data_IF_833732412842
#
_entry.id   IF_833732412842
#
_cell.length_a   1.000
_cell.length_b   1.000
_cell.length_c   1.000
_cell.angle_alpha   90.00
_cell.angle_beta   90.00
_cell.angle_gamma   90.00
#
_symmetry.space_group_name_H-M   'P 1'
#
loop_
_entity.id
_entity.type
_entity.pdbx_description
1 polymer ?
#
# COMPACT_ATOMS: atom_id res chain seq x y z
N UNK A 1 -8.94 23.82 32.13
CA UNK A 1 -7.64 22.83 31.70
C UNK A 1 -6.85 22.86 30.55
N UNK A 2 -5.28 23.89 30.83
CA UNK A 2 -4.52 23.91 29.76
C UNK A 2 -3.71 22.37 29.48
N UNK A 3 -4.27 22.45 27.94
CA UNK A 3 -3.74 21.38 27.19
C UNK A 3 -3.38 21.94 26.08
N UNK A 4 -2.08 22.10 25.35
CA UNK A 4 -1.76 22.70 23.92
C UNK A 4 -1.36 21.38 23.15
N UNK A 5 -1.91 21.08 21.85
CA UNK A 5 -1.46 19.94 21.25
C UNK A 5 -0.99 20.18 20.14
N UNK A 6 0.03 19.90 19.43
CA UNK A 6 0.54 20.21 18.49
C UNK A 6 1.22 18.90 17.66
N UNK A 7 0.75 18.92 16.58
CA UNK A 7 1.86 18.05 16.02
C UNK A 7 3.26 17.87 15.08
N UNK A 8 4.27 17.17 14.98
CA UNK A 8 4.87 17.33 14.08
C UNK A 8 4.79 16.19 12.84
N UNK A 9 4.56 17.40 11.61
CA UNK A 9 4.68 16.54 10.25
C UNK A 9 5.94 15.62 9.57
N UNK A 10 5.93 14.80 9.30
CA UNK A 10 7.20 13.87 8.61
C UNK A 10 8.39 14.43 8.02
N UNK A 11 7.82 15.89 7.30
CA UNK A 11 9.08 16.82 7.33
C UNK A 11 9.43 17.58 8.02
N UNK A 12 8.95 17.24 9.51
CA UNK A 12 9.56 18.60 10.88
C UNK A 12 8.99 19.27 10.83
N UNK A 13 7.72 19.96 10.43
CA UNK A 13 6.85 21.14 10.52
C UNK A 13 6.11 20.71 12.12
N UNK A 14 5.73 21.91 12.16
CA UNK A 14 4.82 21.81 13.80
C UNK A 14 3.68 22.54 13.03
N UNK A 15 2.67 21.71 13.13
CA UNK A 15 0.99 21.98 12.81
C UNK A 15 0.60 22.08 14.12
N UNK A 16 -0.67 22.83 14.46
CA UNK A 16 -1.90 22.98 14.89
C UNK A 16 -2.72 21.64 14.38
N UNK A 17 -3.67 21.06 15.21
CA UNK A 17 -4.64 20.19 15.41
C UNK A 17 -5.87 20.94 14.65
N UNK A 18 -6.45 20.13 13.26
CA UNK A 18 -7.34 20.96 12.71
C UNK A 18 -7.33 22.60 11.74
N UNK A 19 -5.78 22.65 11.74
CA UNK A 19 -5.24 23.62 10.97
C UNK A 19 -5.38 23.26 9.75
N UNK A 20 -5.63 24.31 8.82
CA UNK A 20 -5.59 24.40 7.22
C UNK A 20 -4.31 23.34 6.43
N UNK A 21 -3.09 23.85 7.14
CA UNK A 21 -2.11 23.07 7.18
C UNK A 21 -2.08 21.81 7.37
N UNK A 22 -2.49 21.08 8.74
CA UNK A 22 -2.88 20.07 9.23
C UNK A 22 -3.66 18.94 7.97
N UNK A 23 -4.46 19.64 7.43
CA UNK A 23 -5.72 18.94 6.76
C UNK A 23 -5.18 18.63 5.10
N UNK A 24 -4.53 20.13 5.11
CA UNK A 24 -4.01 19.71 3.74
C UNK A 24 -2.53 18.85 3.78
N UNK A 25 -1.76 18.57 4.87
CA UNK A 25 -0.89 17.43 4.66
C UNK A 25 -1.09 16.45 4.90
N UNK A 26 -2.90 15.97 5.85
CA UNK A 26 -3.58 14.78 5.89
C UNK A 26 -4.26 13.95 4.81
N UNK A 27 -4.24 15.44 3.81
CA UNK A 27 -5.06 15.18 2.61
C UNK A 27 -6.36 14.96 2.20
N UNK A 28 -6.87 15.32 3.37
CA UNK A 28 -8.34 15.25 3.34
C UNK A 28 -8.83 16.30 4.27
N UNK A 29 -9.97 17.45 3.33
CA UNK A 29 -10.32 18.80 4.15
C UNK A 29 -11.22 18.53 5.26
N UNK A 30 -12.06 17.15 5.16
CA UNK A 30 -13.29 17.38 6.04
C UNK A 30 -13.44 16.07 6.55
N UNK A 31 -12.07 15.69 7.27
CA UNK A 31 -12.85 13.79 7.52
C UNK A 31 -13.40 13.56 8.68
N UNK A 32 -14.16 12.58 8.24
CA UNK A 32 -15.27 12.12 9.42
C UNK A 32 -14.37 11.19 10.57
N UNK A 33 -13.45 10.66 10.61
CA UNK A 33 -12.88 10.14 11.38
C UNK A 33 -11.65 10.72 12.59
N UNK A 34 -10.85 10.34 13.13
CA UNK A 34 -10.34 10.77 14.20
C UNK A 34 -8.58 11.20 13.85
N UNK A 35 -8.72 12.41 12.71
CA UNK A 35 -7.43 12.91 11.71
C UNK A 35 -6.00 12.75 12.42
N UNK A 36 -6.23 12.80 13.72
CA UNK A 36 -5.18 13.12 15.04
C UNK A 36 -4.52 11.51 14.76
N UNK A 37 -5.41 10.81 15.54
CA UNK A 37 -5.16 9.28 15.64
C UNK A 37 -4.55 9.05 14.18
N UNK A 38 -5.17 9.17 13.49
CA UNK A 38 -5.01 8.64 11.72
C UNK A 38 -3.55 8.92 11.48
N UNK A 39 -3.56 10.43 12.04
CA UNK A 39 -2.13 10.64 11.45
C UNK A 39 -0.75 10.24 12.19
N UNK A 40 -1.08 9.98 13.25
CA UNK A 40 0.05 9.64 14.33
C UNK A 40 0.30 8.22 13.85
N UNK A 41 -0.58 7.41 13.47
CA UNK A 41 -0.75 5.86 13.34
C UNK A 41 0.13 5.57 11.50
N UNK A 42 -0.43 6.38 10.87
CA UNK A 42 -0.59 6.15 9.48
C UNK A 42 0.43 6.83 9.19
N UNK A 43 0.33 7.97 9.20
CA UNK A 43 1.29 9.24 7.96
C UNK A 43 2.92 10.00 8.93
N UNK A 44 2.92 9.00 10.08
CA UNK A 44 4.23 9.10 10.17
C UNK A 44 4.41 10.70 11.16
N UNK A 45 3.56 11.32 11.42
CA UNK A 45 3.49 12.51 12.61
C UNK A 45 3.44 11.83 13.76
N UNK A 46 3.91 12.92 14.17
CA UNK A 46 4.28 12.75 16.65
C UNK A 46 3.30 13.80 16.88
N UNK A 47 2.34 13.22 17.81
CA UNK A 47 1.80 14.25 18.31
C UNK A 47 2.67 14.68 19.36
N UNK A 48 2.68 15.61 20.12
CA UNK A 48 2.72 16.53 21.25
C UNK A 48 1.59 16.98 22.33
N UNK A 49 1.99 16.45 23.07
CA UNK A 49 0.62 17.32 24.41
C UNK A 49 1.43 17.70 25.29
N UNK A 50 1.09 19.05 25.78
CA UNK A 50 1.57 19.84 26.88
C UNK A 50 0.47 19.61 27.52
N UNK A 51 0.10 18.92 28.91
CA UNK A 51 -0.47 19.19 30.31
C UNK A 51 0.25 19.72 31.17
N UNK A 52 -0.52 20.87 31.81
CA UNK A 52 -0.48 21.90 33.03
C UNK A 52 0.80 22.06 33.00
N UNK A 53 1.82 22.26 31.98
CA UNK A 53 3.10 23.06 31.53
C UNK A 53 4.08 21.90 32.25
N UNK A 54 3.58 20.62 32.83
CA UNK A 54 4.72 20.08 33.85
C UNK A 54 4.75 18.64 33.15
N UNK A 55 4.01 18.46 32.53
CA UNK A 55 4.17 16.85 31.45
C UNK A 55 3.77 17.46 29.93
N UNK A 56 5.05 16.27 29.22
CA UNK A 56 4.64 16.65 28.16
C UNK A 56 4.59 14.79 27.72
N UNK A 57 2.91 14.71 27.04
CA UNK A 57 2.97 13.53 26.14
C UNK A 57 3.20 13.30 24.69
N UNK A 58 3.99 12.40 24.19
CA UNK A 58 4.60 12.53 22.54
C UNK A 58 4.02 11.10 22.87
N UNK A 59 3.02 10.95 21.72
CA UNK A 59 2.37 10.25 20.51
C UNK A 59 2.90 9.48 19.16
N UNK A 60 3.59 8.50 19.07
CA UNK A 60 4.31 8.15 17.79
C UNK A 60 3.84 6.78 17.07
N UNK A 61 3.68 6.44 16.00
CA UNK A 61 4.45 5.38 15.38
C UNK A 61 6.02 5.02 15.16
N UNK A 62 6.77 4.27 16.07
CA UNK A 62 8.47 4.86 15.35
C UNK A 62 8.40 4.29 13.91
N UNK A 63 7.90 3.37 13.47
CA UNK A 63 8.36 2.78 11.90
C UNK A 63 8.06 3.88 11.02
N UNK A 64 6.74 4.64 11.32
CA UNK A 64 6.06 5.50 10.34
C UNK A 64 6.93 7.08 10.37
N UNK A 65 7.71 7.26 11.83
CA UNK A 65 8.35 8.92 11.73
C UNK A 65 9.33 8.65 11.08
N UNK A 66 9.41 9.56 10.47
CA UNK A 66 10.54 9.84 9.33
C UNK A 66 11.98 11.24 10.04
N UNK A 67 13.21 10.93 9.50
CA UNK A 67 13.88 11.28 10.43
C UNK A 67 13.69 12.87 10.80
N UNK A 68 13.46 13.89 10.14
CA UNK A 68 13.00 15.20 10.02
C UNK A 68 12.37 15.49 11.24
N UNK A 69 11.08 14.42 11.42
CA UNK A 69 9.96 15.07 12.27
C UNK A 69 10.39 14.32 13.76
N UNK A 70 11.54 13.12 13.85
CA UNK A 70 12.04 12.36 15.15
C UNK A 70 12.56 14.27 15.22
N UNK A 71 13.77 14.70 14.63
CA UNK A 71 14.23 15.59 14.92
C UNK A 71 13.96 17.00 15.64
N UNK A 72 12.99 17.46 14.94
CA UNK A 72 12.19 18.70 15.35
C UNK A 72 11.39 18.10 16.36
N UNK A 73 10.73 17.11 17.09
CA UNK A 73 10.65 16.22 18.39
C UNK A 73 11.25 16.48 19.32
N UNK A 74 12.48 16.21 19.08
CA UNK A 74 13.86 15.59 20.04
C UNK A 74 14.44 17.03 20.36
N UNK A 75 14.50 18.24 19.04
CA UNK A 75 14.81 19.61 19.45
C UNK A 75 14.01 20.44 20.49
N UNK A 76 12.67 19.92 20.15
CA UNK A 76 11.94 20.21 21.20
C UNK A 76 11.58 20.07 22.61
N UNK A 77 12.15 18.58 22.88
CA UNK A 77 11.73 18.18 24.13
C UNK A 77 13.11 18.83 24.71
N UNK A 78 14.27 18.96 23.87
CA UNK A 78 15.87 19.58 24.81
C UNK A 78 15.39 20.93 25.19
N UNK A 79 14.05 21.55 24.07
CA UNK A 79 13.91 23.04 25.02
C UNK A 79 13.07 23.33 25.55
N UNK A 80 11.85 22.58 25.82
CA UNK A 80 10.87 23.02 26.60
C UNK A 80 11.10 23.22 28.16
N UNK A 81 12.23 23.16 29.02
CA UNK A 81 12.14 22.84 30.27
C UNK A 81 11.62 22.04 31.25
N UNK A 82 10.64 21.11 30.82
CA UNK A 82 9.36 19.95 31.03
C UNK A 82 10.52 18.93 31.65
N UNK A 83 10.33 18.10 33.37
CA UNK A 83 11.08 17.17 33.20
C UNK A 83 10.56 15.63 33.43
N UNK A 84 8.64 15.63 33.03
CA UNK A 84 8.21 14.76 33.07
C UNK A 84 7.75 14.42 31.96
N UNK A 85 7.64 13.02 31.23
CA UNK A 85 7.47 13.45 29.62
C UNK A 85 6.67 11.31 30.09
N UNK A 86 5.51 11.31 29.07
CA UNK A 86 5.09 10.45 28.31
C UNK A 86 4.79 10.06 26.90
N UNK A 87 6.07 8.49 27.34
CA UNK A 87 5.89 8.59 25.42
C UNK A 87 4.65 6.81 25.06
N UNK A 88 4.29 7.21 24.32
CA UNK A 88 3.02 7.00 23.99
C UNK A 88 3.46 6.02 22.28
N UNK A 89 3.86 4.69 22.43
CA UNK A 89 4.34 4.26 20.62
C UNK A 89 3.09 3.59 20.85
N UNK A 90 2.46 2.97 19.37
CA UNK A 90 2.09 2.35 18.80
C UNK A 90 2.80 1.28 17.65
N UNK A 91 2.43 0.10 18.17
CA UNK A 91 3.45 -1.12 17.05
C UNK A 91 1.75 -2.11 16.86
N UNK A 92 2.18 -2.80 16.88
CA UNK A 92 0.18 -3.29 17.11
C UNK A 92 -0.87 -3.52 18.38
N UNK A 93 -0.25 -2.91 19.18
CA UNK A 93 -1.05 -2.25 20.26
C UNK A 93 -0.17 -0.80 20.76
N UNK A 94 -0.93 -0.08 21.84
CA UNK A 94 -0.59 1.20 22.53
C UNK A 94 0.51 0.62 23.41
N UNK A 95 1.70 0.96 23.17
CA UNK A 95 2.88 1.05 24.98
C UNK A 95 2.51 2.52 25.20
N UNK A 96 2.99 2.30 26.33
CA UNK A 96 2.96 3.59 27.35
C UNK A 96 4.25 3.64 28.40
N UNK A 97 5.31 4.79 27.98
CA UNK A 97 6.10 4.80 28.99
C UNK A 97 6.59 6.09 29.96
N UNK A 98 7.26 5.97 30.84
CA UNK A 98 7.39 7.63 31.83
C UNK A 98 8.73 7.68 31.83
N UNK A 99 9.07 8.87 31.81
CA UNK A 99 10.48 9.07 32.20
C UNK A 99 10.70 10.85 32.39
N UNK A 100 11.42 10.99 33.53
CA UNK A 100 11.87 12.07 34.57
C UNK A 100 12.87 13.12 33.68
N UNK A 101 13.61 12.61 32.63
CA UNK A 101 14.84 13.12 31.39
C UNK A 101 14.55 13.58 30.34
N UNK A 102 14.87 14.42 29.80
CA UNK A 102 14.45 15.25 28.43
C UNK A 102 15.77 14.43 27.35
N UNK A 103 16.64 14.06 28.28
CA UNK A 103 17.85 13.05 27.41
C UNK A 103 17.28 11.50 27.02
N UNK A 104 17.35 10.99 28.56
CA UNK A 104 16.68 9.94 28.51
C UNK A 104 15.35 9.41 27.41
N UNK A 105 14.51 10.55 27.80
CA UNK A 105 13.45 10.87 26.43
C UNK A 105 13.68 10.71 25.12
N UNK A 106 14.78 11.88 25.10
CA UNK A 106 15.56 11.84 23.23
C UNK A 106 16.00 10.58 22.74
N UNK A 107 16.86 10.13 23.88
CA UNK A 107 18.16 9.24 23.57
C UNK A 107 16.24 7.73 23.57
N UNK A 108 15.27 7.50 24.35
CA UNK A 108 14.63 6.72 24.25
C UNK A 108 13.55 6.52 22.35
N UNK A 109 13.21 7.95 22.24
CA UNK A 109 12.93 8.18 21.05
C UNK A 109 13.66 7.91 19.75
N UNK A 110 15.07 7.98 19.91
CA UNK A 110 15.83 7.42 18.76
C UNK A 110 15.72 6.26 19.16
N UNK A 111 15.89 5.23 20.04
CA UNK A 111 16.15 3.90 20.14
C UNK A 111 14.78 2.99 18.92
N UNK A 112 13.84 3.91 19.64
CA UNK A 112 12.56 3.38 19.07
C UNK A 112 12.20 3.85 17.72
N UNK A 113 12.81 4.45 17.00
CA UNK A 113 12.75 5.54 15.80
C UNK A 113 14.15 4.72 14.77
N UNK A 114 14.79 4.17 15.68
CA UNK A 114 16.25 3.62 15.05
C UNK A 114 15.52 2.47 14.04
N UNK A 115 16.46 3.04 12.87
CA UNK A 115 16.14 2.15 11.92
C UNK A 115 16.51 0.77 12.21
N UNK A 116 15.63 -0.18 12.61
CA UNK A 116 15.99 -1.47 12.96
C UNK A 116 16.26 -1.83 10.85
N UNK A 117 17.59 -2.00 10.81
CA UNK A 117 17.82 -2.40 9.69
C UNK A 117 16.60 -2.88 8.20
N UNK A 118 16.07 -1.56 7.17
CA UNK A 118 15.59 -2.04 6.83
C UNK A 118 13.85 -2.26 7.20
N UNK A 119 12.96 -1.32 7.02
CA UNK A 119 11.61 -2.11 7.32
C UNK A 119 11.12 -2.97 7.39
N UNK A 120 10.89 -4.05 8.49
CA UNK A 120 10.65 -5.07 8.21
C UNK A 120 9.66 -5.05 7.51
N UNK A 121 9.61 -5.66 6.34
CA UNK A 121 9.22 -5.82 4.94
C UNK A 121 7.56 -5.63 5.12
N UNK A 122 7.26 -6.34 5.93
CA UNK A 122 5.94 -5.98 7.21
C UNK A 122 5.05 -4.52 7.39
N UNK A 123 5.93 -4.32 7.32
CA UNK A 123 5.13 -2.60 7.76
C UNK A 123 4.47 -1.91 6.88
N UNK A 124 5.36 -1.69 6.16
CA UNK A 124 5.68 -1.42 4.35
C UNK A 124 3.80 -1.62 3.77
N UNK A 125 3.98 -2.76 3.92
CA UNK A 125 2.76 -3.80 3.00
C UNK A 125 1.96 -4.56 3.99
N UNK A 126 1.13 -3.89 3.96
CA UNK A 126 -0.17 -5.00 5.10
C UNK A 126 -0.98 -5.96 4.42
N UNK A 127 -1.02 -7.04 4.87
CA UNK A 127 -1.76 -8.10 4.20
C UNK A 127 -2.38 -8.43 5.13
N UNK A 128 -3.93 -8.34 5.11
CA UNK A 128 -5.18 -8.98 5.77
C UNK A 128 -5.85 -10.19 4.43
N UNK A 129 -5.38 -11.29 5.34
CA UNK A 129 -5.79 -12.43 4.21
C UNK A 129 -7.42 -12.31 4.77
N UNK A 130 -8.07 -12.78 3.85
CA UNK A 130 -9.74 -12.95 3.63
C UNK A 130 -10.04 -14.50 3.48
N UNK A 131 -11.26 -15.09 3.68
CA UNK A 131 -11.76 -15.69 3.63
C UNK A 131 -11.97 -15.83 2.06
N UNK A 132 -11.20 -16.73 1.32
CA UNK A 132 -11.52 -16.88 -0.15
C UNK A 132 -13.54 -17.97 -0.13
N UNK A 133 -13.56 -17.97 0.57
CA UNK A 133 -15.60 -18.55 1.02
C UNK A 133 -16.09 -17.01 0.80
N UNK A 134 -15.63 -16.27 1.01
CA UNK A 134 -16.98 -14.86 1.01
C UNK A 134 -17.26 -14.52 -0.30
N UNK A 135 -16.30 -14.57 -1.34
CA UNK A 135 -16.43 -14.27 -2.70
C UNK A 135 -17.72 -14.68 -3.05
N UNK A 136 -17.89 -15.60 -2.76
CA UNK A 136 -19.12 -16.08 -3.02
C UNK A 136 -20.48 -16.30 -2.43
N UNK A 137 -20.45 -15.44 -1.11
CA UNK A 137 -21.55 -14.83 -0.39
C UNK A 137 -21.98 -13.54 -0.65
N UNK A 138 -21.55 -12.86 -1.77
CA UNK A 138 -21.89 -11.68 -2.19
C UNK A 138 -21.67 -11.69 -3.41
N UNK A 139 -23.34 -11.81 -4.08
CA UNK A 139 -23.34 -11.45 -5.10
C UNK A 139 -22.86 -10.87 -6.24
N UNK A 140 -22.71 -9.26 -5.21
CA UNK A 140 -22.22 -8.03 -6.10
C UNK A 140 -20.55 -7.90 -6.23
N UNK A 141 -19.89 -8.81 -5.67
CA UNK A 141 -18.74 -9.25 -5.47
C UNK A 141 -17.62 -8.76 -7.34
N UNK A 142 -17.13 -8.14 -7.69
CA UNK A 142 -16.23 -8.07 -8.91
C UNK A 142 -15.31 -9.48 -9.24
N UNK A 143 -14.81 -9.75 -8.28
CA UNK A 143 -13.93 -10.72 -8.37
C UNK A 143 -14.16 -11.99 -8.53
N UNK A 144 -15.85 -12.76 -8.01
CA UNK A 144 -16.61 -13.51 -8.20
C UNK A 144 -16.40 -14.19 -8.87
N UNK A 145 -16.30 -13.76 -10.18
CA UNK A 145 -17.02 -14.48 -11.66
C UNK A 145 -15.34 -15.04 -11.80
N UNK A 146 -14.46 -14.32 -11.73
CA UNK A 146 -13.09 -15.17 -11.69
C UNK A 146 -12.97 -16.00 -10.88
N UNK A 147 -13.23 -15.97 -9.74
CA UNK A 147 -12.38 -17.42 -8.28
C UNK A 147 -13.58 -18.40 -8.96
N UNK A 148 -15.02 -18.39 -9.48
CA UNK A 148 -15.98 -19.44 -10.25
C UNK A 148 -15.29 -19.92 -11.58
N UNK A 149 -14.71 -19.19 -12.19
CA UNK A 149 -13.93 -19.77 -13.59
C UNK A 149 -13.28 -20.64 -13.27
N UNK A 150 -12.29 -20.30 -12.39
CA UNK A 150 -11.20 -21.17 -11.84
C UNK A 150 -11.79 -22.66 -10.84
N UNK A 151 -12.59 -22.52 -10.19
CA UNK A 151 -13.09 -23.61 -10.03
C UNK A 151 -14.20 -24.89 -11.10
N UNK A 152 -14.61 -24.03 -12.04
CA UNK A 152 -15.14 -25.05 -12.89
C UNK A 152 -14.17 -25.60 -13.93
N UNK A 153 -13.16 -24.88 -14.13
CA UNK A 153 -12.04 -25.49 -14.67
C UNK A 153 -10.96 -26.71 -14.28
N UNK A 154 -11.26 -26.79 -12.60
CA UNK A 154 -10.67 -27.18 -11.47
C UNK A 154 -8.89 -26.86 -11.59
N UNK A 155 -8.87 -25.49 -11.77
CA UNK A 155 -7.65 -24.72 -11.81
C UNK A 155 -6.88 -25.20 -13.17
N UNK A 156 -7.10 -25.54 -14.32
CA UNK A 156 -6.64 -25.87 -15.44
C UNK A 156 -6.91 -24.41 -16.03
N UNK A 157 -5.40 -23.53 -16.43
CA UNK A 157 -5.77 -22.58 -17.04
C UNK A 157 -6.72 -22.42 -18.98
N UNK A 158 -7.56 -21.30 -18.81
CA UNK A 158 -8.94 -21.57 -19.87
C UNK A 158 -8.49 -20.44 -20.59
N UNK A 159 -7.79 -20.13 -21.41
CA UNK A 159 -8.08 -18.95 -22.87
C UNK A 159 -9.02 -18.20 -22.49
N UNK A 160 -10.27 -18.42 -21.81
CA UNK A 160 -11.52 -17.66 -22.05
C UNK A 160 -10.99 -17.44 -20.87
N UNK A 161 -10.40 -17.53 -19.60
CA UNK A 161 -10.37 -16.33 -18.44
C UNK A 161 -10.04 -14.69 -19.14
N UNK A 162 -9.05 -14.81 -19.88
CA UNK A 162 -8.83 -13.66 -20.66
C UNK A 162 -9.72 -12.73 -21.16
N UNK A 163 -10.82 -13.76 -22.21
CA UNK A 163 -12.21 -12.90 -22.69
C UNK A 163 -13.34 -12.67 -20.83
N UNK A 164 -13.30 -13.45 -20.04
CA UNK A 164 -13.77 -12.83 -18.97
C UNK A 164 -13.51 -11.95 -18.24
N UNK A 165 -11.83 -11.68 -18.40
CA UNK A 165 -11.90 -10.21 -17.43
C UNK A 165 -11.74 -9.04 -18.29
N UNK A 166 -11.36 -9.38 -19.77
CA UNK A 166 -12.19 -8.06 -21.05
C UNK A 166 -13.66 -8.01 -19.71
N UNK A 167 -14.74 -8.75 -20.59
CA UNK A 167 -15.93 -8.87 -20.23
C UNK A 167 -16.41 -7.94 -18.48
N UNK A 168 -15.48 -8.42 -17.79
CA UNK A 168 -15.47 -7.63 -16.59
C UNK A 168 -15.53 -6.36 -16.11
N UNK A 169 -14.71 -6.02 -17.71
CA UNK A 169 -13.77 -4.82 -17.22
C UNK A 169 -12.40 -4.73 -16.05
N UNK A 170 -11.94 -6.27 -15.87
CA UNK A 170 -10.81 -6.52 -15.16
C UNK A 170 -9.44 -6.50 -15.46
N UNK A 171 -9.36 -6.78 -16.60
CA UNK A 171 -7.86 -6.94 -17.65
C UNK A 171 -7.38 -6.13 -17.20
N UNK A 172 -7.36 -4.55 -17.43
CA UNK A 172 -6.74 -3.77 -17.04
C UNK A 172 -5.56 -3.80 -15.55
N UNK A 173 -6.56 -4.59 -14.79
CA UNK A 173 -6.12 -4.52 -13.12
C UNK A 173 -5.58 -6.29 -13.07
N UNK A 174 -5.52 -6.42 -14.31
CA UNK A 174 -4.87 -8.61 -13.95
C UNK A 174 -3.32 -8.62 -14.44
N UNK A 175 -2.80 -8.86 -13.37
CA UNK A 175 -1.50 -9.10 -13.96
C UNK A 175 -1.74 -10.91 -14.17
N UNK A 176 -0.69 -11.69 -14.86
CA UNK A 176 -0.20 -13.07 -14.92
C UNK A 176 1.09 -13.40 -15.08
N UNK A 177 1.32 -14.29 -14.18
CA UNK A 177 2.60 -14.61 -13.99
C UNK A 177 3.40 -15.90 -13.67
N UNK A 178 3.99 -16.43 -14.43
CA UNK A 178 4.33 -17.22 -14.31
C UNK A 178 5.72 -17.94 -13.50
N UNK A 179 5.40 -19.45 -12.83
CA UNK A 179 5.96 -20.19 -12.08
C UNK A 179 6.57 -20.97 -12.77
N UNK A 180 7.82 -21.66 -12.77
CA UNK A 180 8.52 -22.47 -13.33
C UNK A 180 9.39 -23.45 -12.32
N UNK A 181 9.51 -24.40 -12.11
CA UNK A 181 9.99 -25.48 -11.01
C UNK A 181 11.04 -25.51 -11.93
N UNK A 182 12.80 -25.49 -11.39
CA UNK A 182 12.83 -25.77 -9.73
C UNK A 182 13.24 -24.59 -9.14
N UNK A 183 13.41 -23.20 -10.21
CA UNK A 183 13.85 -21.95 -9.74
C UNK A 183 13.04 -21.04 -9.08
N UNK A 184 11.63 -21.43 -9.51
CA UNK A 184 10.53 -21.11 -8.85
C UNK A 184 10.03 -19.16 -8.99
N UNK A 185 10.92 -18.87 -10.08
CA UNK A 185 11.26 -17.60 -9.80
C UNK A 185 9.83 -16.76 -10.86
N UNK A 186 9.05 -15.98 -10.21
CA UNK A 186 7.80 -15.82 -10.73
C UNK A 186 8.60 -14.39 -11.50
N UNK A 187 8.06 -15.00 -13.25
CA UNK A 187 8.22 -13.86 -13.95
C UNK A 187 6.32 -13.12 -14.86
N UNK A 188 6.71 -12.05 -15.39
CA UNK A 188 5.27 -11.73 -16.08
C UNK A 188 5.24 -12.28 -17.21
N UNK A 189 4.20 -13.03 -17.57
CA UNK A 189 3.47 -13.29 -18.96
C UNK A 189 2.44 -12.27 -19.16
N UNK A 190 1.60 -11.33 -18.54
CA UNK A 190 0.84 -10.61 -18.73
C UNK A 190 0.88 -9.67 -17.52
N UNK A 191 0.42 -8.04 -18.20
CA UNK A 191 0.57 -6.88 -17.08
C UNK A 191 -0.62 -6.00 -17.85
N UNK A 192 -1.94 -6.18 -17.10
CA UNK A 192 -2.57 -4.96 -17.16
C UNK A 192 -2.65 -3.66 -17.39
N UNK A 193 -3.12 -2.90 -17.85
CA UNK A 193 -2.81 -1.08 -18.10
C UNK A 193 -3.36 -0.46 -17.17
N UNK A 194 -3.99 -1.13 -16.03
CA UNK A 194 -4.60 -0.48 -14.87
C UNK A 194 -3.58 -0.06 -13.83
N UNK A 195 -2.43 -0.46 -13.93
CA UNK A 195 -1.04 -0.59 -12.69
C UNK A 195 -0.18 0.64 -12.89
N UNK A 196 -0.96 1.79 -12.80
CA UNK A 196 -0.09 3.31 -13.26
C UNK A 196 1.16 3.77 -12.43
N UNK A 197 1.59 2.56 -11.13
CA UNK A 197 2.65 2.72 -10.64
C UNK A 197 3.73 1.98 -10.91
N UNK A 198 3.50 1.01 -11.93
CA UNK A 198 4.47 0.38 -12.88
C UNK A 198 4.92 1.60 -13.89
N UNK A 199 4.57 2.80 -13.97
CA UNK A 199 4.64 3.30 -15.29
C UNK A 199 4.56 2.41 -16.69
N UNK A 200 4.58 3.67 -17.85
CA UNK A 200 4.44 3.07 -18.49
C UNK A 200 5.48 2.24 -19.57
N UNK A 201 6.63 2.61 -18.95
CA UNK A 201 7.73 2.16 -19.93
C UNK A 201 7.88 0.41 -19.19
N UNK A 202 7.75 0.20 -17.62
CA UNK A 202 7.58 -1.14 -17.54
C UNK A 202 6.64 -2.01 -18.19
N UNK A 203 5.72 -1.21 -18.17
CA UNK A 203 4.31 -2.07 -18.89
C UNK A 203 5.28 -2.66 -19.87
N UNK A 204 5.54 -2.38 -21.34
CA UNK A 204 6.36 -2.66 -22.14
C UNK A 204 6.96 -3.58 -22.25
N UNK A 205 7.94 -3.38 -20.97
CA UNK A 205 9.18 -4.20 -21.40
C UNK A 205 9.52 -5.19 -20.09
N UNK A 206 8.46 -4.97 -19.50
CA UNK A 206 8.39 -5.70 -18.27
C UNK A 206 7.88 -7.39 -18.47
N UNK A 207 7.25 -7.65 -19.93
CA UNK A 207 7.18 -8.70 -20.24
C UNK A 207 7.93 -9.83 -19.60
N UNK A 208 8.11 -11.10 -19.56
CA UNK A 208 9.48 -12.13 -19.57
C UNK A 208 10.57 -11.42 -18.29
N UNK A 209 10.17 -10.16 -17.85
CA UNK A 209 11.24 -9.93 -16.43
C UNK A 209 10.14 -10.79 -15.32
N UNK A 210 11.55 -10.92 -13.65
CA UNK A 210 11.09 -11.32 -13.14
C UNK A 210 10.37 -10.11 -11.89
N UNK A 211 8.93 -10.44 -11.14
CA UNK A 211 8.73 -9.59 -10.61
C UNK A 211 9.40 -8.63 -9.47
N UNK A 212 10.31 -9.35 -9.09
CA UNK A 212 11.48 -8.80 -8.21
C UNK A 212 11.85 -7.59 -9.03
N UNK A 213 11.85 -7.32 -10.40
CA UNK A 213 12.25 -6.23 -11.04
C UNK A 213 11.67 -5.02 -11.00
N UNK A 214 10.09 -4.96 -10.47
CA UNK A 214 9.32 -4.31 -10.48
C UNK A 214 9.83 -2.67 -10.16
N UNK A 215 10.09 -1.35 -10.65
CA UNK A 215 10.16 -0.72 -10.27
C UNK A 215 10.14 0.20 -8.74
N UNK A 216 9.76 -0.23 -7.97
CA UNK A 216 9.79 -0.50 -6.64
C UNK A 216 9.94 -1.73 -6.09
N UNK A 217 11.45 -1.95 -6.49
CA UNK A 217 12.26 -3.26 -5.98
C UNK A 217 11.62 -3.65 -4.50
N UNK A 218 11.18 -2.70 -3.70
CA UNK A 218 10.80 -3.18 -2.54
C UNK A 218 9.40 -4.04 -2.37
N UNK A 219 8.49 -3.62 -3.31
CA UNK A 219 7.06 -3.75 -3.32
C UNK A 219 7.21 -5.44 -3.99
N UNK A 220 8.20 -4.71 -5.62
CA UNK A 220 8.61 -6.05 -6.27
C UNK A 220 9.06 -7.63 -5.47
N UNK A 221 10.07 -7.25 -4.33
CA UNK A 221 10.44 -8.57 -3.57
C UNK A 221 9.56 -8.98 -2.96
N UNK A 222 8.60 -8.30 -2.50
CA UNK A 222 7.47 -8.45 -1.25
C UNK A 222 6.46 -9.18 -1.73
N UNK A 223 5.62 -8.75 -2.97
CA UNK A 223 4.55 -9.12 -4.18
C UNK A 223 5.31 -10.81 -4.48
N UNK A 224 6.48 -10.80 -5.16
CA UNK A 224 6.71 -12.35 -5.70
C UNK A 224 6.71 -13.56 -4.55
N UNK A 225 7.25 -13.33 -3.44
CA UNK A 225 6.50 -14.32 -2.71
C UNK A 225 5.39 -14.58 -2.56
N UNK A 226 4.07 -13.93 -2.34
CA UNK A 226 2.84 -14.27 -2.85
C UNK A 226 2.62 -15.23 -3.85
N UNK A 227 3.17 -15.00 -5.09
CA UNK A 227 3.12 -15.90 -6.20
C UNK A 227 3.58 -16.59 -6.61
N UNK A 228 5.50 -16.67 -5.62
CA UNK A 228 5.94 -18.13 -5.12
C UNK A 228 5.22 -19.17 -4.47
N UNK A 229 4.10 -18.65 -3.17
CA UNK A 229 3.37 -19.23 -2.24
C UNK A 229 2.53 -20.14 -2.83
N UNK A 230 1.64 -19.00 -3.28
CA UNK A 230 0.37 -19.08 -4.45
C UNK A 230 0.94 -20.69 -5.33
N UNK A 231 1.27 -20.32 -6.44
CA UNK A 231 2.17 -21.43 -7.13
C UNK A 231 2.31 -22.62 -6.52
N UNK A 232 3.13 -22.85 -5.60
CA UNK A 232 3.71 -23.76 -4.49
C UNK A 232 2.48 -24.67 -3.81
N UNK A 233 1.49 -24.43 -3.02
CA UNK A 233 0.48 -24.66 -2.47
C UNK A 233 -0.90 -25.03 -3.30
N UNK A 234 -0.60 -24.41 -4.55
CA UNK A 234 -2.15 -24.45 -5.60
C UNK A 234 -3.16 -24.33 -5.04
N UNK A 235 -3.24 -23.33 -3.63
CA UNK A 235 -4.00 -23.07 -3.24
C UNK A 235 -4.78 -21.33 -3.66
N UNK A 236 -5.72 -20.67 -4.01
CA UNK A 236 -6.37 -19.47 -4.36
C UNK A 236 -6.18 -18.87 -2.91
N UNK A 237 -5.93 -17.31 -3.59
CA UNK A 237 -5.92 -17.07 -2.17
C UNK A 237 -6.24 -15.11 -2.07
N UNK A 238 -7.26 -14.89 -1.25
CA UNK A 238 -7.83 -13.27 -1.35
C UNK A 238 -7.34 -12.89 -0.37
N UNK A 239 -6.74 -11.11 -0.31
CA UNK A 239 -6.73 -10.83 0.54
C UNK A 239 -7.26 -9.37 0.47
N UNK A 240 -7.04 -8.38 1.39
CA UNK A 240 -7.20 -7.09 1.78
C UNK A 240 -5.62 -6.52 1.91
N UNK A 241 -4.69 -5.32 0.93
CA UNK A 241 -3.69 -5.04 0.81
C UNK A 241 -3.86 -3.60 1.16
N UNK A 242 -2.56 -2.86 2.05
CA UNK A 242 -2.62 -1.76 1.92
C UNK A 242 -0.83 -1.36 1.88
N UNK A 243 -0.62 -0.95 0.77
CA UNK A 243 0.56 -0.85 0.30
C UNK A 243 1.30 0.78 0.39
N UNK A 244 2.06 1.01 0.87
CA UNK A 244 3.11 2.34 0.43
C UNK A 244 4.22 2.06 -0.43
N UNK A 245 3.63 2.56 -1.66
CA UNK A 245 4.73 2.26 -3.46
C UNK A 245 5.02 3.43 -4.02
N UNK A 246 5.93 3.32 -4.53
CA UNK A 246 6.86 4.40 -5.34
C UNK A 246 6.52 3.84 -6.57
N UNK A 247 6.04 5.33 -7.08
CA UNK A 247 5.56 5.22 -8.18
C UNK A 247 6.59 5.55 -9.27
N UNK A 248 7.21 4.84 -10.85
CA UNK A 248 8.15 5.13 -11.23
C UNK A 248 8.33 6.14 -11.62
N UNK A 249 7.17 7.21 -12.04
CA UNK A 249 7.26 8.59 -12.79
C UNK A 249 7.74 9.73 -11.66
N UNK A 250 7.80 8.93 -10.32
CA UNK A 250 7.89 9.83 -9.42
C UNK A 250 9.26 9.64 -8.25
N UNK A 251 10.16 8.97 -8.86
CA UNK A 251 11.54 8.86 -8.33
C UNK A 251 12.06 10.39 -7.23
N UNK A 252 11.96 9.92 -5.96
CA UNK A 252 12.07 10.66 -5.05
C UNK A 252 11.22 11.70 -4.69
N UNK A 253 9.81 11.39 -4.74
CA UNK A 253 8.84 11.78 -4.15
C UNK A 253 8.38 11.11 -3.00
N UNK A 254 7.29 11.44 -2.20
CA UNK A 254 7.00 10.35 -1.36
C UNK A 254 6.34 9.39 -1.66
N UNK A 255 5.88 8.19 -1.46
CA UNK A 255 5.53 6.66 -1.56
C UNK A 255 4.02 7.20 -1.28
N UNK A 256 3.04 6.61 -2.32
CA UNK A 256 1.68 6.83 -2.45
C UNK A 256 0.92 5.33 -1.31
N UNK A 257 -0.06 5.70 -0.54
CA UNK A 257 -0.39 4.89 0.30
C UNK A 257 -1.74 4.39 -0.88
N UNK A 258 -1.54 2.91 -1.00
CA UNK A 258 -2.92 2.51 -1.93
C UNK A 258 -3.44 0.96 -0.82
N UNK A 259 -4.98 1.15 -0.81
CA UNK A 259 -5.42 0.31 -0.43
C UNK A 259 -6.44 -0.81 -1.62
N UNK A 260 -5.97 -2.15 -1.66
CA UNK A 260 -7.02 -2.61 -2.93
C UNK A 260 -7.35 -4.03 -2.34
N UNK A 261 -7.75 -4.61 -3.19
CA UNK A 261 -8.44 -5.87 -2.93
C UNK A 261 -8.09 -6.95 -3.62
N UNK A 262 -7.13 -8.10 -3.53
CA UNK A 262 -6.32 -8.85 -4.04
C UNK A 262 -7.01 -10.39 -4.74
N UNK A 263 -7.11 -11.01 -5.44
CA UNK A 263 -7.22 -12.29 -5.49
C UNK A 263 -6.33 -12.82 -6.65
N UNK A 264 -5.77 -13.98 -6.24
CA UNK A 264 -4.43 -14.67 -6.66
C UNK A 264 -5.25 -16.20 -7.10
N UNK A 265 -4.80 -16.43 -7.87
CA UNK A 265 -5.19 -18.26 -8.41
C UNK A 265 -4.61 -18.54 -9.28
N UNK A 266 -3.54 -19.57 -8.53
CA UNK A 266 -2.82 -20.25 -9.40
C UNK A 266 -3.23 -21.72 -10.50
N UNK A 267 -2.85 -21.64 -11.50
CA UNK A 267 -3.32 -22.27 -12.61
C UNK A 267 -2.49 -23.40 -13.45
N UNK A 268 -3.14 -24.51 -13.59
CA UNK A 268 -2.10 -25.60 -13.71
C UNK A 268 -2.56 -25.67 -15.65
N UNK A 269 -1.30 -25.37 -16.03
CA UNK A 269 -0.56 -25.49 -17.53
C UNK A 269 -0.32 -26.75 -18.34
N UNK A 270 -0.17 -27.00 -19.48
CA UNK A 270 0.41 -28.13 -20.25
C UNK A 270 1.92 -28.17 -20.04
N UNK A 271 1.83 -27.23 -19.73
CA UNK A 271 3.68 -27.27 -19.16
C UNK A 271 3.85 -27.45 -17.58
N UNK A 272 5.04 -27.47 -17.16
CA UNK A 272 4.81 -27.49 -15.99
C UNK A 272 5.08 -26.16 -14.79
N UNK A 273 5.31 -25.12 -15.84
CA UNK A 273 5.12 -23.89 -15.13
C UNK A 273 3.61 -23.67 -14.94
N UNK A 274 3.35 -22.87 -13.55
CA UNK A 274 2.31 -23.10 -13.02
C UNK A 274 1.97 -21.22 -13.35
N UNK A 275 0.96 -20.98 -14.18
CA UNK A 275 0.70 -19.76 -13.88
C UNK A 275 -0.12 -19.16 -12.57
N UNK A 276 0.07 -17.98 -12.17
CA UNK A 276 -0.57 -17.31 -11.21
C UNK A 276 -1.23 -16.21 -11.78
N UNK A 277 -2.81 -15.80 -11.74
CA UNK A 277 -3.26 -14.48 -12.40
C UNK A 277 -3.44 -13.65 -10.96
N UNK A 278 -3.09 -12.80 -10.90
CA UNK A 278 -3.51 -11.72 -9.85
C UNK A 278 -4.56 -10.74 -10.43
N UNK A 279 -5.08 -10.51 -9.79
CA UNK A 279 -6.35 -9.07 -9.89
C UNK A 279 -6.90 -8.23 -8.86
N UNK A 280 -6.04 -6.92 -9.37
CA UNK A 280 -6.11 -5.97 -7.96
C UNK A 280 -6.96 -5.11 -7.75
N UNK A 281 -8.18 -4.75 -7.49
CA UNK A 281 -9.17 -3.62 -7.43
C UNK A 281 -9.14 -2.63 -6.21
N UNK A 282 -8.56 -1.43 -6.26
CA UNK A 282 -8.55 -0.67 -5.46
C UNK A 282 -9.41 -0.44 -4.83
N UNK A 283 -9.40 -0.41 -3.12
CA UNK A 283 -10.71 0.23 -2.65
C UNK A 283 -10.58 1.75 -2.46
N UNK A 284 -11.52 2.75 -2.47
CA UNK A 284 -10.90 3.59 -2.83
C UNK A 284 -10.62 4.94 -1.50
N UNK A 285 -9.99 5.80 -1.68
CA UNK A 285 -10.11 6.81 -0.47
C UNK A 285 -11.02 7.89 -1.62
N UNK A 286 -11.71 8.99 -0.77
CA UNK A 286 -12.52 10.01 -1.61
C UNK A 286 -11.46 10.68 -2.74
N UNK A 287 -10.44 10.69 -2.69
CA UNK A 287 -9.60 11.06 -3.97
C UNK A 287 -9.47 10.03 -5.01
N UNK A 288 -9.99 9.14 -4.88
CA UNK A 288 -9.79 8.42 -6.03
C UNK A 288 -11.37 8.60 -6.84
N UNK A 289 -12.42 9.06 -5.93
CA UNK A 289 -13.56 8.95 -7.24
C UNK A 289 -13.66 10.27 -8.22
N UNK A 290 -13.09 10.93 -8.51
CA UNK A 290 -12.87 12.12 -8.82
C UNK A 290 -11.46 11.26 -10.11
N UNK A 291 -11.15 10.68 -9.79
CA UNK A 291 -10.14 10.04 -10.91
C UNK A 291 -10.89 9.12 -11.93
N UNK A 292 -12.00 8.18 -10.97
CA UNK A 292 -12.92 7.35 -11.42
C UNK A 292 -14.05 8.27 -11.91
N UNK A 293 -14.28 9.28 -12.43
CA UNK A 293 -15.21 10.46 -12.82
C UNK A 293 -14.12 10.44 -14.19
N UNK A 294 -13.29 10.58 -13.90
CA UNK A 294 -12.76 11.04 -15.40
C UNK A 294 -12.41 10.31 -16.37
N UNK A 295 -12.59 8.60 -15.64
CA UNK A 295 -12.13 7.37 -16.59
C UNK A 295 -14.23 7.23 -17.34
N UNK A 296 -14.58 7.38 -16.52
CA UNK A 296 -16.38 6.89 -17.33
C UNK A 296 -16.69 8.01 -18.39
N UNK A 297 -16.09 9.58 -18.06
CA UNK A 297 -15.63 10.60 -19.51
C UNK A 297 -15.18 10.77 -20.52
N UNK A 298 -14.29 9.49 -21.13
CA UNK A 298 -13.92 9.05 -22.44
C UNK A 298 -14.28 8.55 -23.20
N UNK A 299 -14.84 8.69 -24.18
CA UNK A 299 -15.68 8.13 -24.88
C UNK A 299 -15.21 7.25 -25.67
N UNK A 300 -15.71 5.59 -26.09
CA UNK A 300 -15.09 4.50 -26.49
C UNK A 300 -14.94 4.72 -27.67
N UNK A 301 -14.96 5.90 -28.64
CA UNK A 301 -14.88 5.60 -30.05
C UNK A 301 -13.17 6.23 -30.74
N UNK A 302 -12.33 6.74 -29.62
CA UNK A 302 -11.13 6.99 -30.20
C UNK A 302 -9.67 5.95 -30.43
N UNK A 303 -10.16 4.76 -29.90
CA UNK A 303 -9.34 3.98 -30.07
C UNK A 303 -9.35 2.61 -31.51
N UNK A 304 -9.69 3.00 -31.98
CA UNK A 304 -9.37 2.66 -33.68
C UNK A 304 -8.56 3.03 -34.36
N UNK A 305 -7.45 2.80 -34.43
CA UNK A 305 -6.42 2.86 -35.45
C UNK A 305 -6.29 1.55 -36.46
N UNK A 306 -7.60 2.12 -37.68
CA UNK A 306 -7.55 1.15 -38.77
C UNK A 306 -6.17 1.59 -39.57
N UNK A 307 -5.40 0.15 -39.37
CA UNK A 307 -4.16 0.05 -40.25
C UNK A 307 -4.83 -0.74 -41.57
N UNK A 308 -5.38 0.46 -42.31
CA UNK A 308 -6.04 0.25 -43.89
C UNK A 308 -4.55 0.17 -45.03
N UNK A 309 -3.80 -0.66 -45.03
CA UNK A 309 -3.30 -1.12 -46.32
C UNK A 309 -3.45 -0.96 -47.22
N UNK A 310 -3.18 0.46 -48.10
CA UNK A 310 -3.15 0.62 -49.74
C UNK A 310 -1.69 0.19 -50.00
N UNK A 311 -1.70 -0.69 -51.17
CA UNK A 311 -1.56 -0.52 -52.10
C UNK A 311 0.37 -0.63 -52.48
N UNK A 312 1.18 -1.43 -52.82
CA UNK A 312 2.07 -1.17 -54.40
C UNK A 312 1.91 -2.88 -55.16
#
# INVERSE_FOLDING_TARGET
MERLTMLVTPDGEWVFPNSEEFLARLGDATPDYDAISFAVKNLGFIKFQIIRQSIIEIELHPRNVELPALLAAQQQLLQAGIKLFRVRYFDTEWHSEISSSAERTVARLSELCTPVFTPATHERFIVEPQDFGQLFHDDENQLRPLAQKWRVTFAHFDPSFISLTVRQQLLPLTAIVGVKPPTNEPVFRFIGDGHRWVGTQYRVNGLGEKVENLPDRDYGGWVAEFYRSVASSGQPRYDVVTAAMQYEDEAGKPRRLVRYERLMLPWKTPSDEIFVSSCAIPLGTAADAEAEASFQSRDPERSVVKYFARSS
#
